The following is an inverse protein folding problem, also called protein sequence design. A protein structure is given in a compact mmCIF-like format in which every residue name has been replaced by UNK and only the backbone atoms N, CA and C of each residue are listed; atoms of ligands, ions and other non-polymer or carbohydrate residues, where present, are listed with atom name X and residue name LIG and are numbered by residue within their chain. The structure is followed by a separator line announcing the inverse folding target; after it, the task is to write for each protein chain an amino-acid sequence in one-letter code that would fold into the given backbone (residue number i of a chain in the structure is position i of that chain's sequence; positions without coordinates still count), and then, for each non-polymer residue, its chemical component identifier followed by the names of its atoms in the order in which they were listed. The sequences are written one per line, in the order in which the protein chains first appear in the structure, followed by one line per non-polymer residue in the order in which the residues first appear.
data_IF_380188511897
#
_entry.id   IF_380188511897
#
_cell.length_a   1.000
_cell.length_b   1.000
_cell.length_c   1.000
_cell.angle_alpha   90.00
_cell.angle_beta   90.00
_cell.angle_gamma   90.00
#
_symmetry.space_group_name_H-M   'P 1'
#
loop_
_entity.id
_entity.type
_entity.pdbx_description
1 polymer ?
#
# COMPACT_ATOMS: atom_id res chain seq x y z
N UNK A 1 17.79 -22.52 26.97
CA UNK A 1 16.44 -22.93 25.97
C UNK A 1 15.92 -22.15 25.91
N UNK A 2 15.31 -21.58 24.93
CA UNK A 2 14.99 -21.62 23.82
C UNK A 2 14.68 -21.02 22.49
N UNK A 3 15.66 -20.89 21.04
CA UNK A 3 15.69 -20.64 19.94
C UNK A 3 14.70 -21.07 18.87
N UNK A 4 13.87 -19.55 18.05
CA UNK A 4 13.59 -19.92 16.73
C UNK A 4 12.81 -19.05 16.04
N UNK A 5 13.30 -18.11 15.05
CA UNK A 5 13.74 -18.53 14.06
C UNK A 5 12.11 -18.57 12.99
N UNK A 6 11.99 -17.35 12.02
CA UNK A 6 11.83 -17.89 10.57
C UNK A 6 9.93 -17.30 10.12
N UNK A 7 9.54 -16.85 9.45
CA UNK A 7 8.49 -16.61 8.69
C UNK A 7 8.33 -15.80 7.93
N UNK A 8 8.79 -15.29 6.93
CA UNK A 8 8.33 -13.99 5.90
C UNK A 8 6.93 -13.90 5.44
N UNK A 9 6.75 -12.57 5.08
CA UNK A 9 5.58 -12.22 4.34
C UNK A 9 5.69 -12.06 3.00
N UNK A 10 4.85 -12.67 2.15
CA UNK A 10 4.61 -12.76 0.70
C UNK A 10 4.03 -11.47 0.02
N UNK A 11 4.38 -11.01 -1.03
CA UNK A 11 4.13 -9.58 -1.91
C UNK A 11 3.75 -10.53 -3.38
N UNK A 12 3.12 -9.40 -4.02
CA UNK A 12 2.83 -8.94 -5.39
C UNK A 12 1.14 -9.81 -5.84
N UNK A 13 0.82 -9.19 -6.49
CA UNK A 13 1.49 -7.95 -7.80
C UNK A 13 -0.01 -7.37 -7.94
N UNK A 14 0.71 -6.10 -8.39
CA UNK A 14 -0.21 -5.13 -9.54
C UNK A 14 -1.67 -4.71 -9.51
N UNK A 15 -1.92 -3.16 -9.37
CA UNK A 15 -2.33 -2.26 -10.74
C UNK A 15 -2.27 -1.13 -10.85
N UNK A 16 -1.98 -0.75 -12.15
CA UNK A 16 -1.31 0.91 -12.58
C UNK A 16 -2.56 1.77 -12.21
N UNK A 17 -1.83 3.45 -12.53
CA UNK A 17 -2.89 4.78 -12.47
C UNK A 17 -3.27 5.00 -13.83
N UNK A 18 -4.59 5.49 -13.85
CA UNK A 18 -5.39 6.47 -15.09
C UNK A 18 -5.63 7.65 -14.94
N UNK A 19 -4.53 8.39 -15.72
CA UNK A 19 -4.59 9.55 -16.48
C UNK A 19 -6.02 10.56 -16.52
N UNK A 20 -5.67 11.81 -16.43
CA UNK A 20 -6.36 13.04 -16.78
C UNK A 20 -6.91 13.07 -17.75
N UNK A 21 -7.95 14.08 -17.46
CA UNK A 21 -8.47 14.90 -18.61
C UNK A 21 -9.20 16.25 -18.27
N UNK A 22 -9.22 16.96 -18.57
CA UNK A 22 -9.84 18.68 -18.35
C UNK A 22 -10.99 18.50 -19.51
N UNK A 23 -11.76 19.71 -18.81
CA UNK A 23 -12.81 20.04 -20.06
C UNK A 23 -13.38 20.83 -19.19
N UNK A 24 -13.23 22.35 -20.15
CA UNK A 24 -14.02 23.91 -19.95
C UNK A 24 -15.42 23.91 -20.70
N UNK A 25 -16.38 24.70 -20.22
CA UNK A 25 -17.21 24.64 -21.00
C UNK A 25 -18.21 25.63 -20.49
N UNK A 26 -18.63 26.80 -19.42
CA UNK A 26 -19.48 27.58 -19.57
C UNK A 26 -20.49 27.99 -20.06
N UNK A 27 -21.88 28.19 -19.91
CA UNK A 27 -22.98 28.78 -20.66
C UNK A 27 -24.07 29.28 -20.00
N UNK A 28 -24.50 30.59 -20.14
CA UNK A 28 -25.21 31.19 -19.24
C UNK A 28 -26.98 31.16 -19.90
N UNK A 29 -28.37 31.05 -19.24
CA UNK A 29 -29.26 31.38 -19.73
C UNK A 29 -30.17 32.10 -19.18
N UNK A 30 -30.06 33.42 -19.30
CA UNK A 30 -30.90 34.04 -18.86
C UNK A 30 -32.68 34.45 -19.85
N UNK A 31 -33.38 34.22 -19.18
CA UNK A 31 -34.51 34.49 -19.82
C UNK A 31 -35.67 35.31 -19.04
N UNK A 32 -36.14 36.13 -19.46
CA UNK A 32 -36.72 37.55 -18.75
C UNK A 32 -38.57 37.47 -19.55
N UNK A 33 -39.31 37.09 -18.88
CA UNK A 33 -40.87 37.35 -19.33
C UNK A 33 -41.34 38.42 -19.20
N UNK A 34 -42.17 39.26 -19.99
CA UNK A 34 -43.10 40.35 -19.62
C UNK A 34 -44.78 40.33 -19.61
N UNK A 35 -44.96 41.86 -19.10
CA UNK A 35 -46.70 41.45 -19.20
C UNK A 35 -47.24 41.42 -20.56
N UNK A 36 -48.95 40.99 -20.12
CA UNK A 36 -49.93 42.05 -19.64
C UNK A 36 -51.22 41.68 -19.85
N UNK A 37 -52.26 42.48 -18.83
CA UNK A 37 -53.38 42.38 -18.89
C UNK A 37 -54.83 42.44 -20.13
N UNK A 38 -55.71 41.86 -19.73
CA UNK A 38 -56.54 41.97 -20.75
C UNK A 38 -57.74 42.33 -20.13
N UNK A 39 -58.93 42.90 -21.04
CA UNK A 39 -59.74 43.52 -21.12
C UNK A 39 -61.55 43.12 -20.78
N UNK A 40 -62.42 43.28 -20.21
CA UNK A 40 -64.06 43.56 -20.19
C UNK A 40 -64.66 43.90 -22.06
N UNK A 41 -65.71 43.20 -22.11
CA UNK A 41 -66.38 44.31 -22.97
C UNK A 41 -67.63 44.20 -22.69
N UNK A 42 -68.47 45.25 -23.34
CA UNK A 42 -69.94 45.90 -23.31
C UNK A 42 -70.94 45.19 -24.24
N UNK A 43 -71.93 45.22 -23.62
CA UNK A 43 -72.77 45.42 -24.29
C UNK A 43 -74.38 45.99 -24.02
N UNK A 44 -74.56 47.59 -24.73
CA UNK A 44 -76.03 47.54 -25.67
C UNK A 44 -77.50 47.59 -24.64
N UNK A 45 -78.06 48.86 -24.85
CA UNK A 45 -78.96 49.59 -25.89
C UNK A 45 -80.34 49.83 -25.20
N UNK A 46 -81.52 51.12 -24.82
CA UNK A 46 -81.79 51.73 -25.79
C UNK A 46 -83.15 51.37 -26.64
N UNK A 47 -84.81 51.82 -25.93
CA UNK A 47 -85.50 52.44 -26.32
C UNK A 47 -87.07 52.77 -25.90
N UNK A 48 -87.35 53.83 -25.28
CA UNK A 48 -88.27 54.76 -25.66
C UNK A 48 -89.84 53.90 -25.98
N UNK A 49 -91.23 54.46 -25.17
CA UNK A 49 -91.59 55.49 -25.23
C UNK A 49 -92.85 55.49 -23.89
N UNK A 50 -93.15 56.86 -23.59
CA UNK A 50 -94.25 57.32 -22.75
C UNK A 50 -95.54 56.96 -22.94
N UNK A 51 -96.68 57.86 -22.47
CA UNK A 51 -96.50 58.56 -21.36
C UNK A 51 -98.10 58.04 -19.99
N UNK A 52 -98.20 58.30 -18.78
CA UNK A 52 -99.45 59.48 -18.31
C UNK A 52 -99.12 59.26 -16.96
N UNK A 53 -99.36 60.39 -16.22
CA UNK A 53 -99.27 61.60 -15.52
C UNK A 53 -99.93 61.33 -14.14
N UNK A 54 -99.83 61.14 -12.88
CA UNK A 54 -99.97 61.29 -11.69
C UNK A 54 -98.79 61.65 -10.70
N UNK A 55 -98.98 62.47 -10.15
CA UNK A 55 -97.65 62.97 -9.08
C UNK A 55 -97.89 62.02 -7.67
N UNK A 56 -96.54 61.21 -7.97
CA UNK A 56 -96.89 60.99 -6.57
C UNK A 56 -94.76 60.91 -6.23
N UNK A 57 -94.81 61.57 -5.17
CA UNK A 57 -93.02 61.26 -4.75
C UNK A 57 -92.21 60.47 -4.54
N UNK A 58 -90.96 59.85 -4.88
CA UNK A 58 -90.86 58.66 -4.58
C UNK A 58 -89.95 58.86 -3.36
N UNK A 59 -89.97 57.33 -2.72
CA UNK A 59 -89.49 57.59 -1.29
C UNK A 59 -88.03 57.50 -1.91
N UNK A 60 -87.37 58.30 -1.28
CA UNK A 60 -85.51 57.86 -1.70
C UNK A 60 -85.08 56.57 -1.19
N UNK A 61 -84.73 56.35 -2.60
CA UNK A 61 -83.82 54.94 -2.68
C UNK A 61 -82.37 55.14 -1.60
N UNK A 62 -82.67 53.89 -0.69
CA UNK A 62 -81.87 53.10 0.19
C UNK A 62 -80.66 53.17 -0.10
N UNK A 63 -80.00 54.85 0.62
CA UNK A 63 -78.45 55.46 0.63
C UNK A 63 -77.80 54.21 1.46
N UNK A 64 -77.31 53.26 0.75
CA UNK A 64 -76.06 52.07 1.08
C UNK A 64 -75.06 53.30 2.20
N UNK A 65 -75.20 53.46 3.27
CA UNK A 65 -74.10 54.03 3.86
C UNK A 65 -72.87 53.23 3.91
N UNK A 66 -71.73 53.50 3.18
CA UNK A 66 -70.33 52.60 3.10
C UNK A 66 -70.28 53.15 4.44
N UNK A 67 -69.81 52.16 5.33
CA UNK A 67 -69.04 52.06 6.72
C UNK A 67 -67.90 51.96 6.69
N UNK A 68 -67.24 53.32 6.59
CA UNK A 68 -65.44 53.41 6.29
C UNK A 68 -65.15 52.79 7.87
N UNK A 69 -64.62 51.90 7.53
CA UNK A 69 -63.66 51.02 8.52
C UNK A 69 -62.47 51.42 8.94
N UNK A 70 -62.21 52.28 9.55
CA UNK A 70 -60.91 53.22 9.96
C UNK A 70 -59.84 52.13 10.72
N UNK A 71 -60.65 50.90 11.28
CA UNK A 71 -59.79 50.08 11.64
C UNK A 71 -59.29 49.17 11.28
N UNK A 72 -59.10 49.01 10.19
CA UNK A 72 -58.79 47.65 9.14
C UNK A 72 -57.87 48.17 8.66
N UNK A 73 -57.67 49.43 8.59
CA UNK A 73 -56.59 50.45 7.69
C UNK A 73 -55.78 50.29 8.28
N UNK A 74 -55.67 50.97 9.87
CA UNK A 74 -54.53 50.94 10.85
C UNK A 74 -54.06 49.77 10.76
N UNK A 75 -54.89 48.70 11.26
CA UNK A 75 -54.53 47.33 11.42
C UNK A 75 -53.54 46.75 10.05
N UNK A 76 -53.54 47.03 9.15
CA UNK A 76 -53.45 46.51 8.13
C UNK A 76 -52.08 47.21 7.98
N UNK A 77 -52.22 48.26 8.17
CA UNK A 77 -50.83 49.37 7.78
C UNK A 77 -49.56 48.43 8.69
N UNK A 78 -49.92 48.58 9.96
CA UNK A 78 -49.36 47.97 11.42
C UNK A 78 -48.64 46.83 10.96
N UNK A 79 -49.57 45.68 10.30
CA UNK A 79 -49.04 44.24 9.91
C UNK A 79 -48.07 44.67 8.53
N UNK A 80 -48.24 45.46 7.54
CA UNK A 80 -47.30 45.52 6.38
C UNK A 80 -45.66 46.21 7.49
N UNK A 81 -46.26 46.73 8.34
CA UNK A 81 -44.93 47.37 8.95
C UNK A 81 -43.78 46.01 9.34
N UNK A 82 -44.46 45.40 10.40
CA UNK A 82 -43.96 44.03 10.77
C UNK A 82 -43.49 43.24 9.95
N UNK A 83 -43.90 43.31 9.22
CA UNK A 83 -43.89 42.22 8.10
C UNK A 83 -42.37 42.68 7.39
N UNK A 84 -42.55 44.28 6.93
CA UNK A 84 -41.24 44.20 6.26
C UNK A 84 -40.03 43.99 7.14
N UNK A 85 -40.11 44.29 8.40
CA UNK A 85 -38.83 44.13 9.36
C UNK A 85 -38.59 43.01 9.19
N UNK A 86 -39.50 42.04 9.22
CA UNK A 86 -39.25 40.25 9.16
C UNK A 86 -38.43 40.01 8.29
N UNK A 87 -39.15 40.30 7.08
CA UNK A 87 -38.24 40.10 5.57
C UNK A 87 -36.97 40.83 5.87
N UNK A 88 -36.56 42.03 6.18
CA UNK A 88 -35.19 42.31 6.25
C UNK A 88 -34.32 41.69 7.28
N UNK A 89 -34.99 41.14 8.32
CA UNK A 89 -34.07 39.96 9.55
C UNK A 89 -33.83 38.99 8.42
N UNK A 90 -34.91 38.08 7.90
CA UNK A 90 -34.64 37.30 7.10
C UNK A 90 -33.55 37.08 6.12
N UNK A 91 -33.71 38.34 5.03
CA UNK A 91 -32.59 39.02 4.27
C UNK A 91 -31.30 39.01 4.64
N UNK A 92 -30.92 39.30 5.95
CA UNK A 92 -29.85 39.96 6.42
C UNK A 92 -29.38 38.19 6.82
N UNK A 93 -30.04 37.92 7.84
CA UNK A 93 -29.07 36.19 8.22
C UNK A 93 -28.79 35.23 6.90
N UNK A 94 -29.78 35.11 6.04
CA UNK A 94 -29.79 34.82 5.09
C UNK A 94 -28.15 34.70 4.22
N UNK A 95 -27.64 35.85 4.58
CA UNK A 95 -26.56 36.38 3.78
C UNK A 95 -25.31 36.38 4.57
N UNK A 96 -25.34 36.65 5.76
CA UNK A 96 -24.60 36.03 7.03
C UNK A 96 -23.56 35.14 6.96
N UNK A 97 -22.90 34.83 6.81
CA UNK A 97 -21.70 33.11 7.12
C UNK A 97 -21.90 32.97 8.42
N UNK A 98 -22.26 31.77 8.75
CA UNK A 98 -22.47 30.97 10.55
C UNK A 98 -20.80 31.68 11.20
N UNK A 99 -19.83 31.95 10.57
CA UNK A 99 -18.91 32.72 11.55
C UNK A 99 -19.38 33.93 11.89
N UNK A 100 -19.88 34.37 11.49
CA UNK A 100 -20.45 35.76 11.90
C UNK A 100 -21.72 35.83 12.27
N UNK A 101 -22.63 35.38 12.84
CA UNK A 101 -24.13 35.04 13.09
C UNK A 101 -23.97 35.68 14.41
N UNK A 102 -23.46 35.07 15.13
CA UNK A 102 -23.68 35.78 16.61
C UNK A 102 -23.70 37.17 17.04
N UNK A 103 -22.84 37.95 16.09
CA UNK A 103 -22.30 39.40 15.64
C UNK A 103 -23.48 39.79 15.57
N UNK A 104 -24.19 39.52 15.34
CA UNK A 104 -26.20 39.95 14.50
C UNK A 104 -26.82 40.25 15.80
N UNK A 105 -26.89 39.82 16.59
CA UNK A 105 -27.67 39.07 17.89
C UNK A 105 -28.47 40.53 18.42
N UNK A 106 -27.23 41.32 18.96
CA UNK A 106 -28.36 42.65 19.18
C UNK A 106 -29.00 43.40 18.52
N UNK A 107 -28.56 43.86 17.34
CA UNK A 107 -28.93 44.29 16.37
C UNK A 107 -30.85 43.64 15.68
N UNK A 108 -30.60 42.30 15.59
CA UNK A 108 -31.63 41.83 15.25
C UNK A 108 -32.51 41.93 16.58
N UNK A 109 -32.16 41.75 17.80
CA UNK A 109 -33.67 41.73 18.72
C UNK A 109 -33.76 43.29 18.89
N UNK A 110 -33.03 44.36 18.47
CA UNK A 110 -33.63 45.94 18.53
C UNK A 110 -34.87 46.03 17.72
N UNK A 111 -34.28 45.09 16.64
CA UNK A 111 -35.74 45.34 15.54
C UNK A 111 -36.86 44.65 15.81
N UNK A 112 -36.64 43.42 16.39
CA UNK A 112 -37.75 42.72 17.27
C UNK A 112 -38.42 43.51 18.11
N UNK A 113 -37.62 43.87 18.76
CA UNK A 113 -38.35 44.85 20.06
C UNK A 113 -39.31 45.75 19.56
N UNK A 114 -39.09 46.62 18.31
CA UNK A 114 -39.61 47.47 17.78
C UNK A 114 -40.97 47.34 16.82
N UNK A 115 -40.73 45.75 16.59
CA UNK A 115 -42.18 44.66 16.32
C UNK A 115 -42.78 44.89 17.14
N UNK A 116 -42.46 44.17 18.54
CA UNK A 116 -43.25 43.44 19.64
C UNK A 116 -44.54 45.25 19.88
N UNK A 117 -43.44 46.45 20.09
CA UNK A 117 -44.31 47.76 20.62
C UNK A 117 -45.37 47.91 19.98
N UNK A 118 -45.47 47.15 18.25
CA UNK A 118 -46.71 47.52 17.35
C UNK A 118 -47.79 46.79 18.07
N UNK A 119 -47.72 45.79 18.90
CA UNK A 119 -48.68 45.15 19.52
C UNK A 119 -50.04 45.12 19.28
N UNK A 120 -49.96 43.94 17.73
CA UNK A 120 -50.70 43.59 16.56
C UNK A 120 -50.80 41.90 15.99
N UNK A 121 -49.61 41.45 16.68
CA UNK A 121 -49.45 39.69 16.77
C UNK A 121 -48.88 39.35 18.01
N UNK A 122 -48.44 38.17 18.25
CA UNK A 122 -48.13 37.64 18.92
C UNK A 122 -46.88 37.03 18.29
N UNK A 123 -46.04 37.58 19.06
CA UNK A 123 -44.20 37.58 18.34
C UNK A 123 -43.59 36.71 19.21
N UNK A 124 -44.25 36.10 20.31
CA UNK A 124 -43.04 34.68 21.42
C UNK A 124 -42.50 33.49 20.56
N UNK A 125 -43.64 33.29 19.60
CA UNK A 125 -42.98 31.83 18.82
C UNK A 125 -41.44 32.32 18.15
N UNK A 126 -41.57 33.76 17.40
CA UNK A 126 -40.58 33.78 16.66
C UNK A 126 -39.24 34.39 17.06
N UNK A 127 -39.49 35.02 18.84
CA UNK A 127 -38.54 35.55 19.72
C UNK A 127 -37.54 33.99 19.78
N UNK A 128 -38.63 33.08 20.31
CA UNK A 128 -37.91 31.94 21.02
C UNK A 128 -37.07 30.90 19.69
N UNK A 129 -37.20 30.91 18.37
CA UNK A 129 -36.54 30.31 16.92
C UNK A 129 -35.15 32.11 16.90
N UNK A 130 -35.69 32.97 17.52
CA UNK A 130 -34.47 33.82 17.45
C UNK A 130 -33.36 33.45 18.36
N UNK A 131 -34.02 33.77 19.51
CA UNK A 131 -32.71 33.14 20.95
C UNK A 131 -32.08 31.76 20.61
N UNK A 132 -32.83 30.19 20.41
CA UNK A 132 -32.39 29.46 19.50
C UNK A 132 -31.15 29.91 18.93
N UNK A 133 -31.53 30.55 17.56
CA UNK A 133 -30.47 30.38 17.18
C UNK A 133 -29.25 31.34 17.19
N UNK A 134 -29.53 32.24 18.12
CA UNK A 134 -28.02 33.00 18.44
C UNK A 134 -27.28 32.23 19.97
N UNK A 135 -27.96 31.07 20.48
CA UNK A 135 -27.15 30.53 21.02
C UNK A 135 -26.36 29.25 20.08
N UNK A 136 -27.35 28.84 18.97
CA UNK A 136 -26.23 27.72 18.13
C UNK A 136 -25.18 28.12 17.93
N UNK A 137 -25.64 29.87 17.38
CA UNK A 137 -24.10 30.35 16.74
C UNK A 137 -22.95 30.71 17.87
N UNK A 138 -23.50 30.96 19.01
CA UNK A 138 -22.23 31.16 20.30
C UNK A 138 -21.99 30.01 20.57
N UNK A 139 -22.32 28.50 20.50
CA UNK A 139 -21.91 27.57 20.80
C UNK A 139 -21.03 27.19 19.51
N UNK A 140 -21.57 27.41 18.55
CA UNK A 140 -20.77 27.07 17.09
C UNK A 140 -19.00 27.81 17.03
N UNK A 141 -19.33 29.20 17.65
CA UNK A 141 -17.94 30.05 17.30
C UNK A 141 -17.00 29.56 18.69
N UNK A 142 -17.83 29.04 20.01
CA UNK A 142 -17.12 28.35 20.97
C UNK A 142 -16.19 27.07 20.58
N UNK A 143 -16.71 25.68 19.71
CA UNK A 143 -16.06 25.19 19.38
C UNK A 143 -14.72 25.16 18.48
N UNK A 144 -15.37 26.38 17.42
CA UNK A 144 -14.16 26.64 16.66
C UNK A 144 -13.07 27.07 17.19
N UNK A 145 -13.14 27.80 18.06
CA UNK A 145 -12.08 28.13 18.67
C UNK A 145 -11.37 27.20 19.88
N UNK A 146 -11.96 26.56 19.99
CA UNK A 146 -11.57 24.99 20.97
C UNK A 146 -10.75 23.88 20.38
N UNK A 147 -11.36 24.42 18.60
CA UNK A 147 -10.67 23.42 18.06
C UNK A 147 -9.07 23.66 17.32
N UNK A 148 -9.23 25.46 16.99
CA UNK A 148 -7.86 26.21 16.44
C UNK A 148 -7.07 26.18 17.81
N UNK A 149 -7.05 25.59 19.17
CA UNK A 149 -5.85 25.87 20.26
C UNK A 149 -5.45 23.76 19.91
N UNK A 150 -6.43 23.14 19.81
CA UNK A 150 -6.00 21.57 19.51
C UNK A 150 -4.82 21.08 18.49
N UNK A 151 -4.77 22.36 17.73
CA UNK A 151 -4.26 21.93 16.35
C UNK A 151 -3.14 23.18 16.25
N UNK A 152 -2.14 23.33 17.08
CA UNK A 152 -0.37 23.89 17.34
C UNK A 152 -0.43 23.22 16.00
N UNK A 153 -0.05 24.30 15.15
CA UNK A 153 0.81 24.55 13.91
C UNK A 153 2.13 24.31 13.86
N UNK A 154 2.69 24.87 15.47
CA UNK A 154 4.14 24.44 16.11
C UNK A 154 4.09 23.04 16.09
N UNK A 155 3.33 21.91 16.61
CA UNK A 155 3.92 20.74 17.24
C UNK A 155 3.68 20.34 15.90
N UNK A 156 3.71 20.18 15.13
CA UNK A 156 3.27 20.19 13.55
C UNK A 156 4.95 20.21 12.59
N UNK A 157 5.04 21.35 12.86
CA UNK A 157 6.44 22.38 12.59
C UNK A 157 7.45 21.51 13.00
N UNK A 158 7.57 21.41 14.25
CA UNK A 158 8.67 20.32 15.01
C UNK A 158 8.69 19.06 14.42
N UNK A 159 7.86 18.33 14.72
CA UNK A 159 7.62 16.67 14.52
C UNK A 159 7.55 16.52 12.75
N UNK A 160 7.24 17.57 11.97
CA UNK A 160 7.35 16.40 10.40
C UNK A 160 9.20 16.67 10.32
N UNK A 161 9.83 17.79 10.01
CA UNK A 161 11.34 18.08 10.01
C UNK A 161 12.09 16.90 10.32
N UNK A 162 11.99 16.24 11.90
CA UNK A 162 12.53 15.64 12.43
C UNK A 162 12.42 14.38 12.06
N UNK A 163 10.53 13.90 11.53
CA UNK A 163 10.50 12.40 10.73
C UNK A 163 11.01 12.66 9.40
N UNK A 164 11.46 13.69 8.74
CA UNK A 164 11.92 13.95 7.42
C UNK A 164 13.48 13.34 7.58
N UNK A 165 14.43 13.58 8.86
CA UNK A 165 15.42 13.85 9.29
C UNK A 165 15.57 12.17 8.91
N UNK A 166 15.14 11.86 10.03
CA UNK A 166 14.79 10.37 10.06
C UNK A 166 14.66 9.43 8.97
N UNK A 167 13.82 9.68 8.21
CA UNK A 167 13.63 9.22 6.81
C UNK A 167 15.02 9.06 6.24
N UNK A 168 15.60 10.29 5.96
CA UNK A 168 16.56 10.51 5.01
C UNK A 168 17.73 9.37 5.92
N UNK A 169 18.22 9.40 7.20
CA UNK A 169 19.37 8.64 7.54
C UNK A 169 19.00 7.31 7.62
N UNK A 170 17.86 6.82 6.86
CA UNK A 170 17.50 5.82 7.10
C UNK A 170 17.84 5.33 5.48
N UNK A 171 17.40 5.95 4.71
CA UNK A 171 17.83 5.94 2.90
C UNK A 171 19.44 5.50 2.91
N UNK A 172 20.12 6.68 3.75
CA UNK A 172 21.35 6.24 3.64
C UNK A 172 22.23 4.67 3.95
N UNK A 173 21.72 4.75 5.09
CA UNK A 173 21.72 3.44 5.42
C UNK A 173 21.38 1.99 4.90
N UNK A 174 20.34 2.27 3.95
CA UNK A 174 20.17 1.26 3.45
C UNK A 174 20.88 1.11 1.91
N UNK A 175 20.94 2.07 1.45
CA UNK A 175 21.80 2.30 0.12
C UNK A 175 23.52 1.86 0.72
N UNK A 176 24.18 1.88 1.28
CA UNK A 176 25.38 1.34 2.53
C UNK A 176 25.28 -0.20 2.72
N UNK A 177 24.32 -0.57 3.11
CA UNK A 177 23.77 -1.90 2.95
C UNK A 177 23.51 -2.59 2.04
N UNK A 178 23.21 -1.74 1.00
CA UNK A 178 23.08 -2.58 -0.35
C UNK A 178 24.33 -2.67 -1.29
N UNK A 179 25.14 -1.82 -0.75
CA UNK A 179 26.85 -1.69 -2.04
C UNK A 179 27.39 -2.94 -1.10
N UNK A 180 27.07 -2.84 0.34
CA UNK A 180 27.93 -4.13 1.14
C UNK A 180 27.46 -5.21 0.87
N UNK A 181 26.21 -5.80 0.26
CA UNK A 181 25.50 -7.07 -0.20
C UNK A 181 26.14 -6.91 -1.60
N UNK A 182 26.32 -6.25 -2.78
CA UNK A 182 26.75 -6.50 -4.19
C UNK A 182 27.85 -6.91 -4.04
N UNK A 183 28.64 -6.07 -3.28
CA UNK A 183 30.38 -6.41 -3.06
C UNK A 183 30.72 -8.27 -2.51
N UNK A 184 29.84 -8.50 -1.75
CA UNK A 184 29.81 -10.08 -0.58
C UNK A 184 29.48 -10.99 -2.04
N UNK A 185 27.98 -10.75 -2.62
CA UNK A 185 27.80 -11.14 -3.77
C UNK A 185 28.63 -11.41 -4.81
N UNK A 186 29.70 -10.80 -5.09
CA UNK A 186 30.56 -10.47 -6.30
C UNK A 186 31.83 -11.24 -5.94
N UNK A 187 31.91 -11.65 -4.11
CA UNK A 187 32.87 -12.31 -3.72
C UNK A 187 32.91 -13.75 -3.56
N UNK A 188 30.99 -13.86 -3.80
CA UNK A 188 30.65 -15.14 -3.31
C UNK A 188 30.53 -16.11 -4.88
N UNK A 189 29.97 -15.24 -5.88
CA UNK A 189 30.41 -15.83 -7.20
C UNK A 189 31.73 -16.20 -7.50
N UNK A 190 32.79 -15.77 -7.23
CA UNK A 190 34.20 -15.93 -7.23
C UNK A 190 34.58 -17.40 -6.24
N UNK A 191 34.23 -17.54 -5.35
CA UNK A 191 34.07 -18.38 -4.41
C UNK A 191 33.58 -20.07 -5.25
N UNK A 192 32.03 -19.72 -5.40
CA UNK A 192 31.34 -20.47 -6.35
C UNK A 192 32.34 -21.14 -7.33
N UNK A 193 32.85 -20.38 -8.37
CA UNK A 193 33.84 -20.74 -9.18
C UNK A 193 34.92 -21.28 -9.08
N UNK A 194 35.47 -21.31 -8.06
CA UNK A 194 36.67 -22.08 -7.50
C UNK A 194 35.87 -23.36 -7.07
N UNK A 195 35.52 -23.24 -6.07
CA UNK A 195 34.82 -24.31 -5.84
C UNK A 195 34.40 -25.76 -6.97
N UNK A 196 33.66 -25.50 -8.34
CA UNK A 196 32.94 -25.98 -9.21
C UNK A 196 34.53 -26.33 -9.85
N UNK A 197 35.60 -26.07 -9.91
CA UNK A 197 37.34 -26.20 -10.33
C UNK A 197 37.44 -27.68 -9.69
N UNK A 198 37.53 -26.63 -8.20
CA UNK A 198 38.23 -28.16 -7.64
C UNK A 198 37.32 -29.20 -7.40
N UNK A 199 35.69 -29.41 -7.11
CA UNK A 199 35.23 -30.37 -7.56
C UNK A 199 35.52 -31.44 -9.04
N UNK A 200 35.65 -30.21 -9.83
CA UNK A 200 36.04 -30.97 -11.47
C UNK A 200 37.69 -31.73 -11.12
N UNK A 201 38.44 -30.99 -10.35
CA UNK A 201 40.05 -31.54 -10.09
C UNK A 201 39.67 -32.98 -9.35
N UNK A 202 38.90 -33.03 -8.01
CA UNK A 202 38.61 -34.15 -7.37
C UNK A 202 38.26 -35.26 -8.15
N UNK A 203 37.22 -35.08 -8.81
CA UNK A 203 36.51 -36.65 -9.81
C UNK A 203 37.90 -36.41 -10.70
N UNK A 204 38.36 -35.83 -11.32
CA UNK A 204 39.61 -36.38 -12.42
C UNK A 204 41.09 -37.31 -11.68
N UNK A 205 40.95 -36.69 -10.30
CA UNK A 205 41.60 -37.56 -9.09
C UNK A 205 41.37 -38.66 -9.19
N UNK A 206 40.02 -39.03 -8.55
CA UNK A 206 38.97 -40.07 -8.18
C UNK A 206 39.68 -41.13 -9.59
N UNK A 207 39.01 -40.75 -10.68
CA UNK A 207 39.50 -41.53 -11.98
C UNK A 207 40.55 -42.25 -12.30
N UNK A 208 41.47 -41.40 -11.45
CA UNK A 208 43.26 -41.94 -11.31
C UNK A 208 43.71 -42.53 -10.83
N UNK A 209 43.21 -42.15 -9.19
CA UNK A 209 43.07 -43.76 -8.24
C UNK A 209 42.75 -44.84 -8.77
N UNK A 210 41.26 -44.89 -9.48
CA UNK A 210 40.48 -46.19 -9.51
C UNK A 210 41.57 -46.99 -10.34
N UNK A 211 41.96 -46.32 -11.52
CA UNK A 211 42.80 -46.63 -12.99
C UNK A 211 44.15 -47.32 -12.22
N UNK A 212 44.80 -46.75 -11.28
CA UNK A 212 45.94 -46.65 -10.44
C UNK A 212 45.68 -48.15 -9.80
N UNK A 213 44.60 -48.03 -9.29
CA UNK A 213 44.17 -49.10 -8.26
C UNK A 213 44.04 -50.49 -8.99
N UNK A 214 43.52 -50.38 -10.25
CA UNK A 214 43.08 -51.29 -10.73
C UNK A 214 44.78 -51.97 -11.38
N UNK A 215 45.62 -51.21 -12.08
CA UNK A 215 46.97 -51.56 -12.31
C UNK A 215 47.83 -52.11 -11.00
N UNK A 216 47.28 -51.72 -9.68
CA UNK A 216 48.19 -52.12 -8.66
C UNK A 216 47.92 -53.88 -8.43
N UNK A 217 46.46 -54.32 -8.62
CA UNK A 217 45.76 -55.34 -7.87
C UNK A 217 46.15 -55.84 -9.51
N UNK A 218 47.06 -56.18 -10.81
CA UNK A 218 47.21 -56.87 -11.96
C UNK A 218 48.76 -56.94 -11.64
N UNK A 219 49.53 -56.06 -11.08
CA UNK A 219 50.70 -56.60 -10.97
C UNK A 219 50.98 -57.00 -9.45
N UNK A 220 50.04 -56.90 -8.92
CA UNK A 220 50.08 -57.95 -7.58
C UNK A 220 49.38 -59.64 -8.29
N UNK A 221 48.36 -59.82 -8.55
CA UNK A 221 48.22 -60.80 -9.38
C UNK A 221 49.87 -61.65 -10.45
N UNK A 222 50.03 -60.69 -11.26
CA UNK A 222 51.45 -61.73 -11.82
C UNK A 222 52.64 -61.58 -10.69
N UNK A 223 52.86 -61.09 -9.52
CA UNK A 223 53.75 -61.50 -8.46
C UNK A 223 53.61 -62.73 -7.69
N UNK A 224 52.42 -62.45 -7.64
CA UNK A 224 51.77 -64.51 -6.87
C UNK A 224 52.02 -65.42 -8.04
N UNK A 225 51.70 -65.52 -9.23
CA UNK A 225 51.90 -66.20 -10.11
C UNK A 225 53.14 -66.72 -10.04
N UNK A 226 54.05 -65.66 -10.58
CA UNK A 226 55.99 -66.01 -10.33
C UNK A 226 56.14 -66.52 -9.10
N UNK A 227 55.69 -65.96 -7.78
CA UNK A 227 56.01 -66.70 -6.39
C UNK A 227 55.53 -68.03 -6.31
N UNK A 228 54.63 -68.33 -7.31
CA UNK A 228 54.40 -69.98 -7.44
C UNK A 228 55.15 -70.69 -8.33
N UNK A 229 55.36 -70.02 -9.28
CA UNK A 229 56.45 -70.81 -10.18
C UNK A 229 57.44 -71.06 -9.81
N UNK A 230 58.41 -70.17 -8.56
CA UNK A 230 59.71 -70.03 -7.74
C UNK A 230 59.42 -71.35 -7.36
N UNK A 231 58.54 -71.19 -6.32
CA UNK A 231 58.35 -72.26 -5.42
C UNK A 231 58.27 -73.84 -5.75
N UNK A 232 57.36 -73.64 -7.06
CA UNK A 232 57.69 -75.16 -8.12
C UNK A 232 58.91 -75.65 -8.62
N UNK A 233 59.93 -74.73 -8.19
CA UNK A 233 61.53 -74.76 -9.18
C UNK A 233 61.94 -75.02 -7.64
N UNK A 234 62.15 -74.51 -6.86
CA UNK A 234 62.43 -75.19 -5.87
C UNK A 234 62.46 -76.28 -5.14
N UNK A 235 61.00 -77.02 -5.55
CA UNK A 235 61.07 -78.24 -4.43
C UNK A 235 61.29 -79.08 -5.70
N UNK A 236 62.21 -78.96 -6.76
CA UNK A 236 62.58 -79.90 -7.76
C UNK A 236 63.70 -80.29 -6.97
N UNK A 237 64.08 -81.26 -6.64
CA UNK A 237 65.27 -82.19 -6.68
C UNK A 237 65.93 -82.98 -7.31
N UNK A 238 66.71 -82.22 -7.58
CA UNK A 238 67.67 -82.34 -9.10
C UNK A 238 68.84 -83.26 -8.87
N UNK A 239 68.80 -83.75 -7.75
CA UNK A 239 70.22 -85.15 -7.89
C UNK A 239 69.09 -85.67 -6.99
N UNK A 240 69.19 -87.13 -7.93
CA UNK A 240 68.58 -88.27 -7.24
C UNK A 240 69.82 -89.25 -6.63
N UNK A 241 69.05 -90.11 -5.72
CA UNK A 241 70.13 -90.91 -4.79
C UNK A 241 71.16 -91.92 -5.41
N UNK A 242 70.51 -92.17 -6.91
CA UNK A 242 71.46 -92.69 -7.79
C UNK A 242 72.66 -91.79 -8.72
N UNK A 243 72.39 -90.72 -8.44
CA UNK A 243 73.45 -89.84 -8.71
C UNK A 243 74.81 -89.76 -7.95
N UNK A 244 74.26 -89.64 -6.30
CA UNK A 244 74.93 -89.57 -5.46
C UNK A 244 76.22 -90.88 -5.32
N UNK A 245 74.89 -91.44 -5.22
CA UNK A 245 75.82 -93.05 -5.09
C UNK A 245 76.38 -93.52 -6.25
N UNK A 246 76.92 -92.93 -7.67
CA UNK A 246 77.35 -93.39 -8.62
C UNK A 246 78.45 -92.09 -8.70
N UNK A 247 78.62 -91.29 -8.13
CA UNK A 247 79.70 -89.99 -7.94
C UNK A 247 80.66 -90.89 -6.85
N UNK A 248 80.01 -91.33 -5.89
CA UNK A 248 81.32 -91.75 -4.62
C UNK A 248 81.81 -92.93 -5.23
N UNK A 249 80.91 -93.65 -6.03
CA UNK A 249 81.58 -95.47 -6.82
C UNK A 249 82.64 -94.83 -8.12
N UNK A 250 82.64 -94.18 -8.59
CA UNK A 250 83.56 -93.06 -9.54
C UNK A 250 84.44 -92.82 -8.75
N UNK A 251 84.40 -91.62 -7.36
CA UNK A 251 85.55 -91.34 -6.40
C UNK A 251 86.29 -92.34 -6.18
N UNK A 252 85.88 -93.74 -5.81
CA UNK A 252 86.49 -94.39 -5.27
C UNK A 252 86.91 -95.12 -6.00
N UNK A 253 86.94 -95.22 -7.34
CA UNK A 253 87.39 -95.93 -8.28
C UNK A 253 88.75 -95.50 -9.10
N UNK A 254 88.32 -93.65 -9.19
CA UNK A 254 89.97 -92.84 -9.28
C UNK A 254 90.62 -92.92 -8.31
N UNK A 255 90.06 -92.98 -6.96
CA UNK A 255 90.83 -93.46 -5.69
C UNK A 255 92.02 -94.64 -5.46
N UNK A 256 91.93 -95.63 -6.11
CA UNK A 256 91.79 -96.98 -6.49
C UNK A 256 93.11 -97.07 -7.76
N UNK A 257 92.55 -96.30 -8.86
CA UNK A 257 93.24 -96.10 -9.66
C UNK A 257 94.73 -95.37 -9.75
N UNK A 258 94.67 -94.11 -8.79
CA UNK A 258 95.31 -93.36 -8.09
C UNK A 258 96.30 -94.08 -7.73
N UNK A 259 96.33 -95.14 -6.88
CA UNK A 259 97.14 -95.54 -6.16
C UNK A 259 97.92 -96.87 -6.39
N UNK A 260 96.78 -98.04 -7.77
CA UNK A 260 97.54 -98.28 -8.58
C UNK A 260 99.15 -97.69 -9.25
N UNK A 261 98.81 -96.57 -9.81
CA UNK A 261 99.57 -95.68 -10.51
C UNK A 261 101.10 -94.93 -9.70
N UNK A 262 100.65 -94.72 -8.32
CA UNK A 262 101.95 -94.85 -7.35
C UNK A 262 102.35 -95.92 -7.02
N UNK A 263 101.88 -97.34 -7.02
CA UNK A 263 102.48 -98.30 -7.05
C UNK A 263 103.28 -98.76 -8.36
N UNK A 264 103.01 -98.47 -9.45
CA UNK A 264 103.36 -98.69 -10.03
C UNK A 264 104.95 -98.29 -10.74
N UNK A 265 105.72 -99.67 -11.08
CA UNK A 265 107.23 -99.87 -10.77
C UNK A 265 107.32 -99.84 -12.49
N UNK A 266 108.29 -98.88 -12.86
CA UNK A 266 109.09 -99.11 -14.36
C UNK A 266 109.38 -100.02 -14.29
N UNK A 267 108.99 -101.01 -15.14
CA UNK A 267 110.13 -102.14 -16.25
C UNK A 267 110.92 -101.00 -17.08
N UNK A 268 112.18 -100.51 -16.47
CA UNK A 268 113.08 -100.32 -17.83
C UNK A 268 113.70 -101.55 -18.26
N UNK A 269 113.82 -102.30 -18.95
CA UNK A 269 114.40 -103.24 -19.87
C UNK A 269 115.58 -102.76 -20.61
#
# INVERSE_FOLDING_TARGET
MQLNAIGHPVISPHDKPQVSNESIGGTTSKVKSSSKASSLPHDKALKRQTPNEITSIPPLTNTTISIFEGKSIVFNRKMEFILGLWKDICNRLSKTRAESLSSYREKIIEIFEYMKKTNVLYLSPLESLLDSLFELAASYDQERSNMADKTSEDEKLELIPKAKERLESFKLEASEKVKKVSSSEKKLKRVVKKLQTLQQERENLECVIEATQKEVEEIQAKISAAETEISSYDNVNLLTVDDSVNLEAKKKNLETSCQELINYKFCLD
#
